data_IF_635788008920
#
_entry.id   IF_635788008920
#
_cell.length_a   1.000
_cell.length_b   1.000
_cell.length_c   1.000
_cell.angle_alpha   90.00
_cell.angle_beta   90.00
_cell.angle_gamma   90.00
#
_symmetry.space_group_name_H-M   'P 1'
#
loop_
_entity.id
_entity.type
_entity.pdbx_description
1 polymer ?
#
# COMPACT_ATOMS: atom_id res chain seq x y z
N UNK A 1 -1.77 57.20 3.33
CA UNK A 1 -1.82 57.13 4.85
C UNK A 1 -1.39 55.58 5.71
N UNK A 2 -0.51 55.87 5.99
CA UNK A 2 0.46 55.00 6.65
C UNK A 2 -0.27 54.42 8.16
N UNK A 3 -0.23 53.21 8.19
CA UNK A 3 -0.04 53.41 9.68
C UNK A 3 0.83 51.29 10.12
N UNK A 4 2.01 51.26 10.20
CA UNK A 4 2.70 50.07 10.65
C UNK A 4 2.78 50.06 12.53
N UNK A 5 2.22 49.13 12.68
CA UNK A 5 2.44 48.54 13.72
C UNK A 5 3.52 47.45 14.20
N UNK A 6 4.63 47.83 14.70
CA UNK A 6 5.67 46.53 15.20
C UNK A 6 5.26 46.49 16.70
N UNK A 7 5.17 44.86 16.92
CA UNK A 7 5.62 43.93 18.15
C UNK A 7 6.86 43.89 18.05
N UNK A 8 7.71 43.93 19.40
CA UNK A 8 9.11 43.89 19.77
C UNK A 8 8.75 42.26 20.44
N UNK A 9 10.04 41.50 20.17
CA UNK A 9 10.53 40.41 21.00
C UNK A 9 10.82 41.22 22.34
N UNK A 10 10.59 40.31 23.47
CA UNK A 10 10.84 39.81 24.56
C UNK A 10 11.86 38.32 24.72
N UNK A 11 12.85 38.46 25.16
CA UNK A 11 13.86 37.68 25.61
C UNK A 11 13.92 37.28 27.41
N UNK A 12 13.57 36.39 27.83
CA UNK A 12 13.89 35.94 29.21
C UNK A 12 14.83 34.83 29.19
N UNK A 13 16.06 34.97 29.90
CA UNK A 13 16.96 33.94 30.49
C UNK A 13 16.67 33.79 31.71
N UNK A 14 16.73 32.98 32.12
CA UNK A 14 16.52 32.12 33.45
C UNK A 14 17.45 31.25 33.60
N UNK A 15 18.90 31.51 34.75
CA UNK A 15 19.51 30.28 35.00
C UNK A 15 19.54 30.27 36.25
N UNK A 16 19.55 28.81 36.15
CA UNK A 16 19.34 27.87 37.51
C UNK A 16 20.74 27.20 37.95
N UNK A 17 21.55 27.73 38.95
CA UNK A 17 22.47 27.19 39.39
C UNK A 17 22.58 25.92 39.84
N UNK A 18 24.08 25.29 39.60
CA UNK A 18 24.09 23.71 40.65
C UNK A 18 24.38 24.55 42.28
N UNK A 19 24.18 23.35 43.22
CA UNK A 19 24.64 23.22 44.21
C UNK A 19 24.78 21.41 44.40
N UNK A 20 26.48 20.84 45.12
CA UNK A 20 26.68 19.81 45.32
C UNK A 20 26.72 19.69 46.59
N UNK A 21 26.17 18.82 47.56
CA UNK A 21 27.04 18.49 48.88
C UNK A 21 26.13 16.55 49.47
N UNK A 22 27.28 15.57 49.56
CA UNK A 22 28.17 15.91 50.08
C UNK A 22 28.16 14.77 51.43
N UNK A 23 29.09 13.75 51.90
CA UNK A 23 28.78 12.72 52.86
C UNK A 23 28.08 11.62 52.84
N UNK A 24 28.38 10.46 53.61
CA UNK A 24 29.70 10.12 54.09
C UNK A 24 28.84 8.71 54.53
N UNK A 25 30.09 7.41 54.66
CA UNK A 25 29.87 6.60 55.53
C UNK A 25 29.48 5.54 55.68
N UNK A 26 29.73 4.16 56.02
CA UNK A 26 29.06 2.87 56.75
C UNK A 26 29.67 1.68 56.12
N UNK A 27 30.64 1.44 56.68
CA UNK A 27 31.20 -0.12 56.02
C UNK A 27 30.38 -1.18 56.98
N UNK A 28 30.14 -2.29 56.73
CA UNK A 28 30.24 -3.75 57.49
C UNK A 28 29.49 -4.85 56.31
N UNK A 29 31.03 -5.82 56.24
CA UNK A 29 30.84 -7.22 56.00
C UNK A 29 31.24 -8.01 57.23
N UNK A 30 31.51 -9.44 56.77
CA UNK A 30 30.82 -10.46 55.88
C UNK A 30 30.16 -11.35 57.12
N UNK A 31 29.71 -12.09 56.18
CA UNK A 31 28.92 -13.76 56.73
C UNK A 31 28.90 -14.64 55.69
N UNK A 32 29.74 -15.75 55.68
CA UNK A 32 29.92 -16.54 54.51
C UNK A 32 28.84 -18.14 55.34
N UNK A 33 28.30 -18.57 54.32
CA UNK A 33 28.29 -19.86 54.55
C UNK A 33 27.98 -21.19 53.19
N UNK A 34 28.43 -21.94 53.88
CA UNK A 34 28.75 -23.16 52.55
C UNK A 34 27.72 -23.72 51.49
N UNK A 35 28.30 -24.41 50.76
CA UNK A 35 27.12 -25.22 49.70
C UNK A 35 26.36 -26.14 49.89
N UNK A 36 25.40 -26.33 49.07
CA UNK A 36 24.42 -27.34 49.30
C UNK A 36 24.74 -27.86 47.71
N UNK A 37 24.51 -29.75 47.96
CA UNK A 37 25.13 -30.35 46.43
C UNK A 37 24.41 -30.23 45.45
N UNK A 38 25.64 -30.05 44.07
CA UNK A 38 24.62 -30.63 42.88
C UNK A 38 23.64 -31.70 42.90
N UNK A 39 22.74 -31.57 42.09
CA UNK A 39 21.92 -32.78 41.31
C UNK A 39 22.69 -32.62 39.74
N UNK A 40 22.55 -33.94 38.81
CA UNK A 40 23.30 -34.12 38.03
C UNK A 40 22.37 -33.18 36.60
N UNK A 41 23.20 -32.33 35.58
CA UNK A 41 22.39 -31.39 34.59
C UNK A 41 21.65 -32.60 33.83
N UNK A 42 20.82 -32.43 32.82
CA UNK A 42 20.48 -33.66 31.95
C UNK A 42 21.14 -33.11 30.60
N UNK A 43 21.99 -33.62 29.73
CA UNK A 43 22.76 -33.66 28.54
C UNK A 43 21.14 -32.64 28.09
N UNK A 44 21.29 -31.35 27.63
CA UNK A 44 20.69 -31.32 26.14
C UNK A 44 21.68 -31.25 25.01
N UNK A 45 21.09 -31.62 24.19
CA UNK A 45 21.57 -31.59 22.87
C UNK A 45 21.61 -30.53 22.58
N UNK A 46 23.01 -30.35 21.81
CA UNK A 46 23.58 -28.78 21.32
C UNK A 46 23.08 -28.07 19.96
N UNK A 47 21.37 -28.60 19.80
CA UNK A 47 20.50 -27.58 18.69
C UNK A 47 20.82 -26.74 18.41
N UNK A 48 22.05 -26.06 17.58
CA UNK A 48 21.67 -25.00 16.36
C UNK A 48 21.66 -24.07 18.03
N UNK A 49 23.09 -23.06 18.34
CA UNK A 49 22.73 -21.54 18.96
C UNK A 49 22.63 -20.73 17.62
N UNK A 50 21.51 -19.54 18.37
CA UNK A 50 21.16 -18.44 17.59
C UNK A 50 22.53 -17.75 17.13
N UNK A 51 22.17 -17.67 15.60
CA UNK A 51 23.43 -16.78 15.25
C UNK A 51 23.11 -15.73 16.07
N UNK A 52 24.63 -14.98 16.38
CA UNK A 52 24.88 -13.87 17.39
C UNK A 52 24.34 -12.49 16.68
N UNK A 53 22.91 -11.96 17.21
CA UNK A 53 21.93 -11.36 16.80
C UNK A 53 22.65 -9.79 16.06
N UNK A 54 21.80 -9.82 15.30
CA UNK A 54 22.84 -9.23 13.88
C UNK A 54 21.41 -7.61 13.94
N UNK A 55 21.30 -6.10 13.78
CA UNK A 55 20.28 -5.88 13.16
C UNK A 55 20.40 -5.03 12.00
N UNK A 56 19.19 -5.14 11.55
CA UNK A 56 18.83 -4.43 9.86
C UNK A 56 17.43 -3.54 10.19
N UNK A 57 18.37 -2.67 9.08
CA UNK A 57 16.61 -1.57 8.84
C UNK A 57 16.13 -1.76 7.83
N UNK A 58 14.90 -1.79 8.11
CA UNK A 58 13.78 -2.07 7.09
C UNK A 58 12.81 -0.48 6.98
N UNK A 59 12.58 0.20 5.66
CA UNK A 59 11.95 0.93 5.42
C UNK A 59 10.44 1.00 4.43
N UNK A 60 9.17 1.25 4.48
CA UNK A 60 8.38 1.67 3.73
C UNK A 60 7.47 3.01 4.36
N UNK A 61 6.77 3.04 3.63
CA UNK A 61 5.92 4.36 3.74
C UNK A 61 4.87 3.91 4.71
N UNK A 62 4.20 3.07 5.34
CA UNK A 62 2.96 2.20 5.88
C UNK A 62 3.40 3.31 7.56
N UNK A 63 2.35 3.79 7.81
CA UNK A 63 2.28 4.06 9.53
C UNK A 63 0.75 3.70 10.02
N UNK A 64 0.78 3.69 11.26
CA UNK A 64 -0.52 3.35 11.73
C UNK A 64 -1.05 1.88 11.58
N UNK A 65 -2.17 1.59 11.43
CA UNK A 65 -2.49 0.04 11.42
C UNK A 65 -1.79 -0.50 10.59
N UNK A 66 -1.55 -0.66 9.63
CA UNK A 66 -0.45 -1.08 8.16
C UNK A 66 1.25 -1.03 8.67
N UNK A 67 1.26 -0.39 10.05
CA UNK A 67 2.67 -0.40 10.66
C UNK A 67 2.71 -1.51 11.63
N UNK A 68 1.84 -1.16 11.82
CA UNK A 68 1.06 -2.51 13.69
C UNK A 68 1.24 -3.64 12.89
N UNK A 69 0.28 -3.71 11.61
CA UNK A 69 0.34 -5.28 10.98
C UNK A 69 1.72 -5.81 10.65
N UNK A 70 2.43 -4.70 10.08
CA UNK A 70 3.94 -5.55 10.03
C UNK A 70 4.92 -5.39 11.20
N UNK A 71 4.59 -4.73 11.69
CA UNK A 71 5.39 -4.85 12.96
C UNK A 71 5.47 -6.58 13.65
N UNK A 72 3.98 -6.99 13.54
CA UNK A 72 4.07 -8.53 13.90
C UNK A 72 4.60 -9.50 13.03
N UNK A 73 5.38 -9.26 11.53
CA UNK A 73 5.92 -9.96 10.73
C UNK A 73 7.46 -9.77 11.52
N UNK A 74 7.59 -8.81 11.63
CA UNK A 74 9.74 -8.32 12.72
C UNK A 74 9.55 -9.23 13.57
N UNK A 75 8.55 -8.74 14.32
CA UNK A 75 8.61 -9.49 15.77
C UNK A 75 8.72 -11.28 15.21
N UNK A 76 7.93 -11.35 14.63
CA UNK A 76 8.14 -13.01 14.50
C UNK A 76 9.43 -13.44 13.49
N UNK A 77 10.10 -12.82 12.47
CA UNK A 77 11.18 -12.71 12.27
C UNK A 77 12.37 -12.83 13.36
N UNK A 78 11.93 -12.07 14.01
CA UNK A 78 13.36 -11.85 15.42
C UNK A 78 13.07 -12.66 16.14
N UNK A 79 11.59 -13.14 16.21
CA UNK A 79 11.59 -14.80 17.45
C UNK A 79 12.07 -15.79 16.72
N UNK A 80 12.32 -16.02 15.65
CA UNK A 80 12.72 -17.19 14.84
C UNK A 80 14.07 -17.12 14.62
N UNK A 81 15.02 -15.86 13.86
CA UNK A 81 16.13 -15.75 13.72
C UNK A 81 17.11 -15.46 14.98
N UNK A 82 16.90 -14.49 15.88
CA UNK A 82 17.72 -13.43 16.85
C UNK A 82 18.06 -12.37 16.33
N UNK A 83 17.70 -12.03 14.68
CA UNK A 83 18.22 -10.81 14.37
C UNK A 83 16.94 -9.81 14.52
N UNK A 84 17.63 -8.68 14.73
CA UNK A 84 16.65 -7.77 15.43
C UNK A 84 16.13 -6.53 14.10
N UNK A 85 14.55 -6.78 13.45
CA UNK A 85 14.65 -5.85 12.24
C UNK A 85 14.00 -4.55 13.24
N UNK A 86 14.22 -3.59 12.79
CA UNK A 86 13.76 -2.17 13.10
C UNK A 86 13.40 -1.76 11.65
N UNK A 87 11.56 -1.10 12.08
CA UNK A 87 10.90 -0.32 10.68
C UNK A 87 10.84 0.91 11.27
N UNK A 88 11.58 1.79 10.10
CA UNK A 88 11.12 3.23 9.48
C UNK A 88 10.28 3.49 9.13
N UNK A 89 8.95 3.90 8.93
CA UNK A 89 7.83 4.74 8.54
C UNK A 89 8.60 5.75 7.75
N UNK A 90 8.51 6.05 6.68
CA UNK A 90 8.71 7.30 5.79
C UNK A 90 7.67 7.51 5.02
N UNK A 91 6.59 8.60 5.41
CA UNK A 91 5.29 8.27 5.16
C UNK A 91 5.04 9.54 3.74
N UNK A 92 6.07 10.32 3.35
CA UNK A 92 6.07 11.58 2.72
C UNK A 92 7.26 11.50 2.19
N UNK A 93 6.88 11.77 0.48
CA UNK A 93 8.18 11.79 -0.95
C UNK A 93 8.96 10.87 -0.64
N UNK A 94 8.51 9.64 -0.30
CA UNK A 94 9.31 8.53 0.44
C UNK A 94 10.26 8.35 -0.74
N UNK A 95 10.37 8.32 -2.48
CA UNK A 95 11.08 8.14 -3.28
C UNK A 95 12.41 9.28 -3.19
N UNK A 96 12.20 10.38 -2.76
CA UNK A 96 13.19 11.40 -2.70
C UNK A 96 13.76 11.11 -1.30
N UNK A 97 13.29 10.80 -0.08
CA UNK A 97 13.91 10.40 1.11
C UNK A 97 14.69 9.48 0.66
N UNK A 98 14.26 8.16 0.18
CA UNK A 98 15.05 7.08 0.02
C UNK A 98 16.49 7.55 -0.74
N UNK A 99 16.44 8.40 -2.32
CA UNK A 99 17.04 8.41 -2.87
C UNK A 99 18.22 9.40 -2.24
N UNK A 100 17.44 10.40 -1.44
CA UNK A 100 19.05 11.09 -0.35
C UNK A 100 19.83 10.50 0.30
N UNK A 101 18.87 9.10 1.17
CA UNK A 101 19.98 8.44 1.73
C UNK A 101 20.67 7.25 1.34
N UNK A 102 20.59 6.97 0.06
CA UNK A 102 21.27 6.22 -1.00
C UNK A 102 22.38 7.19 -1.31
N UNK A 103 22.12 8.18 -1.91
CA UNK A 103 23.00 9.27 -2.31
C UNK A 103 23.99 9.17 -1.56
N UNK A 104 23.67 10.06 0.09
CA UNK A 104 24.38 10.21 0.84
C UNK A 104 25.35 9.19 1.92
N UNK A 105 25.15 8.03 1.21
CA UNK A 105 25.87 6.70 1.85
C UNK A 105 25.68 6.23 3.40
N UNK A 106 24.16 6.34 3.10
CA UNK A 106 23.39 5.82 4.65
C UNK A 106 22.05 5.35 4.12
N UNK A 107 21.78 4.06 3.16
CA UNK A 107 20.55 3.33 2.48
C UNK A 107 20.08 2.55 4.14
N UNK A 108 18.64 2.84 4.21
CA UNK A 108 18.04 1.76 4.99
C UNK A 108 18.66 -0.12 4.07
N UNK A 109 18.70 -0.73 5.05
CA UNK A 109 19.54 -2.16 4.68
C UNK A 109 18.33 -2.93 4.11
N UNK A 110 16.61 -2.72 4.04
CA UNK A 110 15.77 -3.35 3.00
C UNK A 110 15.17 -2.11 2.90
N UNK A 111 14.18 -2.40 1.74
CA UNK A 111 13.19 -1.39 1.47
C UNK A 111 12.24 -1.81 1.23
N UNK A 112 11.12 -1.57 1.16
CA UNK A 112 9.73 -1.89 0.61
C UNK A 112 9.00 -0.64 -0.19
N UNK A 113 9.41 -0.96 -1.38
CA UNK A 113 9.03 -0.34 -2.65
C UNK A 113 7.39 -0.50 -3.31
N UNK A 114 7.11 0.66 -3.05
CA UNK A 114 4.93 0.76 -3.40
C UNK A 114 4.98 0.67 -4.99
N UNK A 115 6.10 1.33 -5.52
CA UNK A 115 5.95 0.87 -6.89
C UNK A 115 6.93 0.71 -7.59
N UNK A 116 6.79 0.18 -9.13
CA UNK A 116 7.87 -0.10 -9.80
C UNK A 116 8.69 0.34 -11.08
N UNK A 117 8.60 1.69 -11.28
CA UNK A 117 9.15 2.62 -11.48
C UNK A 117 10.14 2.76 -10.49
N UNK A 118 10.32 3.06 -9.52
CA UNK A 118 11.49 3.14 -8.48
C UNK A 118 12.65 1.74 -8.35
N UNK A 119 11.83 1.04 -8.65
CA UNK A 119 12.04 -0.57 -8.38
C UNK A 119 13.33 -0.25 -9.65
N UNK A 120 12.97 -0.27 -10.77
CA UNK A 120 13.96 -0.06 -12.07
C UNK A 120 14.79 0.67 -12.16
N UNK A 121 15.15 2.04 -12.02
CA UNK A 121 15.76 3.33 -11.65
C UNK A 121 16.67 2.74 -10.66
N UNK A 122 16.52 2.10 -9.64
CA UNK A 122 17.19 1.81 -8.23
C UNK A 122 18.53 0.66 -8.67
N UNK A 123 17.49 -0.37 -9.66
CA UNK A 123 18.63 -1.40 -10.19
C UNK A 123 19.60 -0.79 -11.16
N UNK A 124 18.93 -0.26 -11.87
CA UNK A 124 19.87 0.34 -13.23
C UNK A 124 21.07 1.04 -12.69
N UNK A 125 20.97 1.99 -11.42
CA UNK A 125 22.06 2.52 -10.48
C UNK A 125 23.05 2.02 -9.78
N UNK A 126 22.49 0.64 -9.99
CA UNK A 126 23.02 -0.24 -8.79
C UNK A 126 23.13 0.03 -7.63
N UNK A 127 21.99 0.85 -6.85
CA UNK A 127 21.17 1.02 -5.50
C UNK A 127 21.23 -0.18 -4.89
N UNK A 128 20.01 -1.14 -5.50
CA UNK A 128 19.65 -1.80 -5.01
C UNK A 128 20.32 -3.54 -5.60
N UNK A 129 20.39 -4.70 -5.02
CA UNK A 129 20.97 -5.88 -5.20
C UNK A 129 20.01 -6.71 -5.64
N UNK A 130 20.69 -7.04 -6.75
CA UNK A 130 20.00 -8.60 -6.70
C UNK A 130 20.14 -9.72 -6.31
N UNK A 131 19.08 -10.22 -6.19
CA UNK A 131 18.15 -11.52 -5.53
C UNK A 131 19.55 -12.35 -5.42
N UNK A 132 19.76 -12.90 -6.60
CA UNK A 132 20.95 -13.93 -6.39
C UNK A 132 22.17 -13.69 -6.23
N UNK A 133 22.30 -12.23 -5.74
CA UNK A 133 23.74 -11.63 -5.10
C UNK A 133 24.03 -11.96 -3.72
N UNK A 134 22.58 -11.64 -3.32
CA UNK A 134 23.00 -12.66 -1.98
C UNK A 134 22.65 -14.04 -1.58
N UNK A 135 22.50 -14.59 -2.38
CA UNK A 135 22.44 -16.26 -2.97
C UNK A 135 21.34 -16.57 -2.41
N UNK A 136 20.38 -16.16 -2.98
CA UNK A 136 19.01 -16.50 -2.77
C UNK A 136 18.62 -17.19 -4.36
N UNK A 137 18.04 -18.27 -4.79
CA UNK A 137 17.82 -19.09 -5.93
C UNK A 137 16.45 -18.33 -6.29
N UNK A 138 16.73 -17.94 -7.21
CA UNK A 138 15.26 -16.90 -7.90
C UNK A 138 13.98 -18.08 -8.37
N UNK A 139 14.48 -19.13 -8.55
CA UNK A 139 14.25 -20.38 -9.54
C UNK A 139 13.01 -20.96 -8.09
N UNK A 140 13.92 -21.35 -7.05
CA UNK A 140 13.32 -21.86 -6.24
C UNK A 140 12.13 -20.53 -5.47
N UNK A 141 12.32 -19.49 -5.17
CA UNK A 141 11.28 -18.54 -4.95
C UNK A 141 10.39 -18.78 -5.97
N UNK A 142 10.28 -19.54 -7.23
CA UNK A 142 9.24 -19.23 -8.30
C UNK A 142 8.28 -20.20 -8.13
N UNK A 143 8.48 -21.79 -6.84
CA UNK A 143 7.84 -22.22 -6.59
C UNK A 143 6.69 -22.08 -5.28
N UNK A 144 7.31 -21.04 -4.79
CA UNK A 144 6.16 -20.16 -3.78
C UNK A 144 4.99 -19.49 -4.11
N UNK A 145 5.65 -19.00 -5.70
CA UNK A 145 3.82 -18.01 -6.30
C UNK A 145 3.43 -18.34 -7.12
N UNK A 146 2.26 -17.43 -7.40
CA UNK A 146 1.70 -17.50 -8.18
C UNK A 146 2.42 -17.36 -10.22
N UNK A 147 2.28 -18.34 -11.44
CA UNK A 147 2.85 -17.55 -12.42
C UNK A 147 2.97 -16.22 -12.24
N UNK A 148 4.14 -15.39 -12.97
CA UNK A 148 3.94 -13.93 -13.39
C UNK A 148 4.09 -13.11 -12.17
N UNK A 149 3.87 -13.67 -11.03
CA UNK A 149 3.91 -12.52 -9.46
C UNK A 149 5.57 -12.03 -9.51
N UNK A 150 6.40 -12.98 -9.33
CA UNK A 150 7.75 -12.45 -9.48
C UNK A 150 8.13 -11.92 -10.61
N UNK A 151 7.78 -12.00 -11.76
CA UNK A 151 8.43 -11.02 -12.75
C UNK A 151 7.73 -9.35 -12.60
N UNK A 152 7.32 -9.09 -11.81
CA UNK A 152 6.78 -7.83 -11.21
C UNK A 152 8.37 -6.86 -10.49
N UNK A 153 8.87 -7.68 -10.15
CA UNK A 153 10.41 -7.65 -9.27
C UNK A 153 11.77 -7.89 -9.81
N UNK A 154 11.06 -7.97 -11.41
CA UNK A 154 12.29 -8.41 -12.54
C UNK A 154 12.99 -6.98 -13.44
N UNK A 155 14.17 -6.71 -13.76
CA UNK A 155 14.70 -5.78 -14.48
C UNK A 155 15.82 -6.07 -15.50
N UNK A 156 15.18 -5.99 -16.24
CA UNK A 156 16.08 -7.04 -17.87
C UNK A 156 16.25 -8.45 -17.61
N UNK A 157 15.27 -9.13 -17.45
CA UNK A 157 15.08 -10.79 -16.98
C UNK A 157 16.07 -10.28 -15.03
N UNK A 158 16.40 -9.97 -14.71
CA UNK A 158 16.76 -10.48 -13.27
C UNK A 158 16.11 -9.61 -12.30
N UNK A 159 16.19 -10.45 -10.55
CA UNK A 159 15.28 -10.71 -9.74
C UNK A 159 15.79 -9.46 -9.07
N UNK A 160 15.15 -8.25 -8.93
CA UNK A 160 15.78 -7.49 -7.98
C UNK A 160 15.00 -6.98 -6.37
N UNK A 161 13.58 -7.33 -6.62
CA UNK A 161 12.73 -7.18 -5.55
C UNK A 161 11.81 -8.51 -5.55
N UNK A 162 11.09 -8.55 -4.24
CA UNK A 162 10.09 -10.13 -4.09
C UNK A 162 8.64 -9.31 -3.56
N UNK A 163 7.44 -9.55 -4.49
CA UNK A 163 6.41 -9.27 -4.13
C UNK A 163 6.24 -9.69 -2.81
N UNK A 164 5.68 -8.88 -1.73
CA UNK A 164 5.35 -9.77 -0.36
C UNK A 164 3.87 -9.23 -0.04
N UNK A 165 3.29 -8.41 -0.44
CA UNK A 165 1.93 -8.18 -0.10
C UNK A 165 1.16 -7.47 -1.44
N UNK A 166 -0.42 -7.99 -2.02
CA UNK A 166 -1.01 -7.11 -2.88
C UNK A 166 -2.57 -6.61 -2.14
N UNK A 167 -3.09 -5.95 -2.37
CA UNK A 167 -4.91 -6.12 -2.68
C UNK A 167 -5.31 -6.03 -3.48
N UNK A 168 -6.41 -6.39 -3.81
CA UNK A 168 -7.53 -6.15 -4.60
C UNK A 168 -7.88 -4.84 -5.31
N UNK A 169 -7.16 -4.25 -6.61
CA UNK A 169 -7.82 -2.74 -6.33
C UNK A 169 -8.97 -2.64 -7.66
N UNK A 170 -9.84 -4.02 -7.26
CA UNK A 170 -11.40 -4.54 -8.22
C UNK A 170 -12.24 -4.33 -6.94
N UNK A 171 -12.12 -3.20 -6.18
CA UNK A 171 -13.28 -3.51 -4.72
C UNK A 171 -13.96 -2.42 -4.76
N UNK A 172 -15.60 -2.08 -5.07
CA UNK A 172 -16.53 -1.68 -4.66
C UNK A 172 -17.20 -1.26 -3.18
N UNK A 173 -16.35 -0.66 -2.48
CA UNK A 173 -16.97 -0.63 -1.14
C UNK A 173 -18.31 0.29 -1.05
N UNK A 174 -19.59 -0.65 -0.08
CA UNK A 174 -20.72 -0.07 0.27
C UNK A 174 -21.10 -0.24 1.37
N UNK A 175 -22.34 0.62 1.79
CA UNK A 175 -23.06 0.92 3.07
C UNK A 175 -24.21 -0.01 2.80
N UNK A 176 -24.79 -1.52 2.93
CA UNK A 176 -26.00 -2.08 3.17
C UNK A 176 -27.29 -1.60 3.38
N UNK A 177 -26.73 -0.95 4.90
CA UNK A 177 -28.37 -0.01 5.43
C UNK A 177 -28.43 1.26 4.54
N UNK A 178 -27.88 1.82 3.85
CA UNK A 178 -27.65 2.86 3.14
C UNK A 178 -28.60 2.18 1.10
N UNK A 179 -28.13 1.27 0.99
CA UNK A 179 -28.63 0.66 -0.26
C UNK A 179 -29.92 -0.38 0.33
N UNK A 180 -30.00 -0.52 1.38
CA UNK A 180 -31.52 -1.09 1.88
C UNK A 180 -32.68 0.19 1.92
N UNK A 181 -32.43 1.23 2.51
CA UNK A 181 -33.41 2.46 2.76
C UNK A 181 -33.58 3.07 1.46
N UNK A 182 -32.61 2.92 0.14
CA UNK A 182 -32.53 3.18 -0.79
C UNK A 182 -33.56 2.75 -2.02
N UNK A 183 -33.68 0.70 -1.33
CA UNK A 183 -34.03 0.32 -2.16
C UNK A 183 -32.96 0.18 -3.64
N UNK A 184 -31.37 0.43 -3.49
CA UNK A 184 -30.97 -0.16 -4.27
C UNK A 184 -30.54 -1.41 -4.12
N UNK A 185 -29.35 -2.12 -5.06
CA UNK A 185 -28.53 -3.57 -5.31
C UNK A 185 -27.39 -2.98 -5.70
N UNK A 186 -26.27 -3.85 -4.78
CA UNK A 186 -25.03 -3.57 -5.37
C UNK A 186 -24.58 -4.33 -6.96
N UNK A 187 -24.20 -3.43 -7.95
CA UNK A 187 -24.17 -3.30 -9.18
C UNK A 187 -23.56 -4.19 -9.87
N UNK A 188 -23.48 -5.38 -10.80
CA UNK A 188 -22.61 -5.94 -11.30
C UNK A 188 -21.85 -5.57 -12.66
N UNK A 189 -22.65 -4.64 -13.81
CA UNK A 189 -22.86 -3.61 -14.43
C UNK A 189 -22.46 -2.50 -14.33
N UNK A 190 -21.73 -1.49 -15.25
CA UNK A 190 -21.36 -0.31 -15.14
C UNK A 190 -22.98 0.20 -15.62
N UNK A 191 -23.28 0.40 -15.99
CA UNK A 191 -25.18 0.69 -16.49
C UNK A 191 -25.74 0.20 -15.42
N UNK A 192 -25.60 -0.75 -14.63
CA UNK A 192 -26.15 -0.71 -13.32
C UNK A 192 -25.75 -0.02 -12.16
N UNK A 193 -24.81 0.33 -12.34
CA UNK A 193 -23.37 0.97 -11.24
C UNK A 193 -24.34 2.65 -11.51
N UNK A 194 -24.60 2.75 -13.11
CA UNK A 194 -25.02 4.27 -12.98
C UNK A 194 -26.39 4.95 -12.24
N UNK A 195 -27.41 3.34 -12.77
CA UNK A 195 -29.03 3.44 -12.12
C UNK A 195 -28.56 3.28 -10.52
N UNK A 196 -27.75 1.97 -9.90
CA UNK A 196 -27.86 2.41 -8.29
C UNK A 196 -27.38 3.44 -7.76
N UNK A 197 -26.33 4.92 -8.31
CA UNK A 197 -25.89 6.25 -7.94
C UNK A 197 -27.23 6.88 -7.78
N UNK A 198 -28.21 6.88 -9.18
CA UNK A 198 -29.05 8.12 -8.98
C UNK A 198 -30.28 7.54 -8.48
N UNK A 199 -30.08 6.04 -8.36
CA UNK A 199 -31.20 5.45 -7.25
C UNK A 199 -30.80 6.15 -5.65
N UNK A 200 -29.97 6.06 -5.28
CA UNK A 200 -29.34 6.27 -4.05
C UNK A 200 -29.79 7.92 -4.04
N UNK A 201 -29.23 8.72 -5.20
CA UNK A 201 -29.09 9.90 -4.78
C UNK A 201 -31.18 10.40 -5.44
N UNK A 202 -31.82 10.26 -5.74
CA UNK A 202 -33.29 9.79 -5.66
C UNK A 202 -33.59 10.34 -4.36
N UNK A 203 -33.15 9.39 -3.46
CA UNK A 203 -33.26 9.37 -1.83
C UNK A 203 -32.94 10.44 -0.93
N UNK A 204 -32.24 11.09 -1.10
CA UNK A 204 -31.25 12.27 -0.62
C UNK A 204 -30.08 11.58 0.10
N UNK A 205 -29.45 10.62 -0.40
CA UNK A 205 -28.45 10.25 0.27
C UNK A 205 -27.40 10.39 -1.45
N UNK A 206 -26.33 11.33 -0.35
CA UNK A 206 -25.23 11.14 -1.51
C UNK A 206 -24.62 10.37 -2.02
N UNK A 207 -24.50 9.72 -3.59
CA UNK A 207 -23.92 8.58 -3.77
C UNK A 207 -22.52 8.17 -3.69
N UNK A 208 -21.46 8.87 -3.85
CA UNK A 208 -19.97 8.62 -3.63
C UNK A 208 -19.09 9.50 -2.58
N UNK A 209 -18.62 8.19 -2.07
CA UNK A 209 -17.67 9.39 -1.37
C UNK A 209 -15.89 9.49 -2.43
N UNK A 210 -15.33 10.52 -2.08
CA UNK A 210 -14.16 9.94 -2.96
C UNK A 210 -12.94 11.32 -2.11
N UNK A 211 -11.98 10.96 -1.86
CA UNK A 211 -10.89 11.75 -1.89
C UNK A 211 -9.61 11.81 -2.43
N UNK A 212 -8.75 12.54 -2.79
CA UNK A 212 -7.56 13.01 -4.09
C UNK A 212 -6.47 13.50 -3.25
N UNK A 213 -6.44 14.17 -2.47
CA UNK A 213 -5.62 14.69 -1.49
C UNK A 213 -4.83 13.86 -0.21
N UNK A 214 -3.19 13.77 -0.61
CA UNK A 214 -2.50 14.80 -1.41
C UNK A 214 -2.07 14.46 -2.33
N UNK A 215 -2.41 13.25 -2.97
CA UNK A 215 -1.71 12.00 -4.03
C UNK A 215 -2.89 11.65 -4.67
N UNK A 216 -3.23 12.07 -6.17
CA UNK A 216 -3.54 11.88 -7.25
C UNK A 216 -4.11 10.20 -7.56
N UNK A 217 -3.22 9.28 -7.03
CA UNK A 217 -3.01 7.56 -7.36
C UNK A 217 -5.07 7.46 -6.76
N UNK A 218 -6.15 7.91 -6.18
CA UNK A 218 -6.94 7.40 -6.34
C UNK A 218 -8.01 7.29 -7.48
N UNK A 219 -7.44 8.84 -8.09
CA UNK A 219 -7.80 8.65 -9.67
C UNK A 219 -7.34 7.97 -10.54
N UNK A 220 -6.13 7.31 -10.53
CA UNK A 220 -5.64 6.87 -11.43
C UNK A 220 -6.23 5.06 -11.18
N UNK A 221 -6.56 4.75 -10.14
CA UNK A 221 -7.31 3.05 -9.69
C UNK A 221 -8.59 3.20 -10.69
N UNK A 222 -9.12 4.42 -10.39
CA UNK A 222 -10.91 4.63 -10.90
C UNK A 222 -10.35 4.26 -12.82
N UNK A 223 -9.24 5.20 -13.41
CA UNK A 223 -9.25 5.35 -14.62
C UNK A 223 -8.69 3.36 -15.55
N UNK A 224 -7.32 3.24 -14.30
CA UNK A 224 -7.45 1.76 -14.59
C UNK A 224 -8.28 0.51 -14.94
N UNK A 225 -9.10 0.68 -13.18
CA UNK A 225 -10.44 -0.19 -13.61
C UNK A 225 -11.18 -0.29 -14.78
N UNK A 226 -11.59 1.02 -15.19
CA UNK A 226 -12.41 1.12 -16.24
C UNK A 226 -11.76 1.06 -17.20
N UNK A 227 -10.39 1.40 -18.08
CA UNK A 227 -9.49 1.12 -18.79
C UNK A 227 -9.09 -0.31 -19.23
N UNK A 228 -8.98 -1.51 -18.21
CA UNK A 228 -9.01 -2.49 -18.33
C UNK A 228 -10.49 -3.29 -18.92
N UNK A 229 -11.07 -2.93 -18.36
CA UNK A 229 -12.48 -3.57 -18.56
C UNK A 229 -12.96 -3.08 -20.01
N UNK A 230 -12.69 -1.85 -20.24
CA UNK A 230 -13.41 -1.10 -21.61
C UNK A 230 -12.60 -1.69 -22.71
N UNK A 231 -10.93 -1.74 -22.41
CA UNK A 231 -10.00 -1.55 -23.53
C UNK A 231 -9.37 -2.95 -23.94
N UNK A 232 -9.48 -3.94 -22.49
CA UNK A 232 -9.01 -5.11 -22.61
C UNK A 232 -7.50 -5.11 -22.06
N UNK A 233 -7.30 -6.10 -21.37
CA UNK A 233 -6.06 -6.82 -21.04
C UNK A 233 -4.45 -6.12 -22.38
N UNK A 234 -4.83 -6.14 -23.06
CA UNK A 234 -3.74 -6.48 -24.32
C UNK A 234 -3.63 -4.59 -24.68
N UNK A 235 -4.67 -3.98 -24.40
CA UNK A 235 -4.18 -2.84 -24.77
C UNK A 235 -3.58 -2.61 -23.37
N UNK A 236 -4.53 -2.42 -22.41
CA UNK A 236 -3.74 -1.71 -20.97
C UNK A 236 -2.39 -1.86 -20.96
N UNK A 237 -2.02 -3.29 -21.06
CA UNK A 237 -0.44 -3.80 -21.24
C UNK A 237 0.12 -2.79 -22.01
N UNK A 238 -0.26 -2.48 -23.27
CA UNK A 238 0.32 -1.80 -24.17
C UNK A 238 0.53 -0.26 -23.75
N UNK A 239 -0.88 0.42 -23.01
CA UNK A 239 -0.47 1.68 -22.87
C UNK A 239 0.33 1.89 -21.86
N UNK A 240 0.66 0.91 -20.84
CA UNK A 240 0.92 1.24 -19.31
C UNK A 240 2.86 0.97 -19.84
N UNK A 241 2.95 0.08 -21.06
CA UNK A 241 4.51 0.08 -21.33
C UNK A 241 4.92 0.85 -22.35
N UNK A 242 4.03 1.84 -23.11
CA UNK A 242 4.22 2.89 -23.73
C UNK A 242 4.50 2.41 -25.35
N UNK A 243 3.81 1.14 -25.68
CA UNK A 243 3.83 1.00 -26.76
C UNK A 243 2.30 1.44 -27.37
N UNK A 244 1.43 1.66 -26.97
CA UNK A 244 -0.11 2.26 -27.13
C UNK A 244 0.08 3.53 -26.81
N UNK A 245 0.19 4.71 -27.58
CA UNK A 245 -0.25 6.29 -27.67
C UNK A 245 -0.93 6.40 -26.44
N UNK A 246 -1.14 7.82 -25.76
CA UNK A 246 -2.26 8.16 -24.87
C UNK A 246 -3.00 8.85 -25.44
N UNK A 247 -2.53 9.01 -27.05
CA UNK A 247 -3.45 9.72 -27.70
C UNK A 247 -4.72 8.75 -28.50
N UNK A 248 -4.40 7.31 -27.81
CA UNK A 248 -5.63 6.43 -28.54
C UNK A 248 -6.93 6.82 -28.03
N UNK A 249 -8.02 6.88 -28.55
CA UNK A 249 -9.19 7.17 -28.48
C UNK A 249 -9.79 5.87 -27.63
N UNK A 250 -9.33 4.74 -26.98
CA UNK A 250 -9.79 4.09 -25.53
C UNK A 250 -9.35 4.69 -24.28
N UNK A 251 -8.55 5.46 -24.30
CA UNK A 251 -7.86 6.53 -23.52
C UNK A 251 -9.35 7.78 -22.85
N UNK A 252 -9.52 8.14 -24.01
CA UNK A 252 -10.61 9.08 -23.76
C UNK A 252 -11.82 8.71 -24.12
N UNK A 253 -12.11 7.36 -24.33
CA UNK A 253 -13.17 6.64 -23.79
C UNK A 253 -13.79 6.17 -22.37
N UNK A 254 -12.55 5.75 -21.68
CA UNK A 254 -12.04 5.80 -20.26
C UNK A 254 -12.38 6.52 -19.31
N UNK A 255 -11.92 7.88 -19.86
CA UNK A 255 -11.78 9.18 -19.31
C UNK A 255 -13.67 9.19 -19.01
N UNK A 256 -14.16 9.40 -20.08
CA UNK A 256 -15.37 9.72 -20.08
C UNK A 256 -16.34 8.96 -19.37
N UNK A 257 -16.13 7.65 -19.42
CA UNK A 257 -16.74 6.81 -18.78
C UNK A 257 -17.11 7.02 -16.90
N UNK A 258 -15.11 7.36 -16.90
CA UNK A 258 -14.71 7.83 -15.34
C UNK A 258 -16.47 9.34 -14.82
N UNK A 259 -16.04 10.10 -16.12
CA UNK A 259 -16.92 11.61 -15.79
C UNK A 259 -18.18 11.67 -15.66
N UNK A 260 -18.79 9.96 -16.05
CA UNK A 260 -20.27 9.84 -16.16
C UNK A 260 -20.60 9.44 -14.37
N UNK A 261 -19.53 8.93 -13.49
CA UNK A 261 -19.68 8.74 -12.41
C UNK A 261 -19.28 9.67 -11.21
N UNK A 262 -17.56 10.28 -11.84
CA UNK A 262 -17.19 11.39 -10.93
C UNK A 262 -17.67 12.89 -11.46
N UNK A 263 -18.63 13.32 -10.85
CA UNK A 263 -19.57 14.45 -10.96
C UNK A 263 -19.90 15.04 -9.69
N UNK A 264 -19.95 16.24 -9.79
CA UNK A 264 -21.05 17.25 -8.50
C UNK A 264 -22.12 16.60 -8.68
N UNK A 265 -22.81 15.58 -9.20
CA UNK A 265 -24.20 15.44 -9.02
C UNK A 265 -23.77 13.97 -7.91
N UNK A 266 -23.39 13.01 -7.88
CA UNK A 266 -22.88 12.09 -7.29
C UNK A 266 -21.89 12.19 -6.03
N UNK A 267 -20.57 13.10 -6.39
CA UNK A 267 -19.75 13.29 -5.63
C UNK A 267 -20.19 13.68 -4.18
N UNK A 268 -19.98 13.63 -3.07
CA UNK A 268 -19.77 14.07 -1.53
C UNK A 268 -19.08 15.43 -1.75
N UNK A 269 -19.89 16.86 -1.46
CA UNK A 269 -19.07 18.05 -1.58
C UNK A 269 -18.56 18.15 -2.92
N UNK A 270 -19.05 17.83 -3.61
CA UNK A 270 -18.59 18.22 -5.46
C UNK A 270 -16.87 17.71 -5.53
N UNK A 271 -16.82 17.99 -6.92
CA UNK A 271 -15.43 17.45 -7.67
C UNK A 271 -14.61 18.22 -6.49
N UNK A 272 -14.37 19.25 -6.77
CA UNK A 272 -13.82 20.42 -5.73
C UNK A 272 -13.91 20.27 -4.42
N UNK A 273 -14.46 19.39 -3.79
CA UNK A 273 -14.19 19.09 -2.48
C UNK A 273 -13.69 18.24 -2.53
N UNK A 274 -13.69 17.36 -3.14
CA UNK A 274 -13.19 15.73 -3.11
C UNK A 274 -11.89 16.18 -3.69
N UNK A 275 -11.13 17.09 -4.42
CA UNK A 275 -9.97 17.29 -5.04
C UNK A 275 -8.77 17.88 -4.03
N UNK A 276 -9.62 18.41 -2.95
CA UNK A 276 -9.29 18.96 -1.53
C UNK A 276 -9.26 18.11 -0.05
N UNK A 277 -9.99 17.25 -0.69
CA UNK A 277 -9.87 16.08 0.59
C UNK A 277 -8.96 14.97 0.35
N UNK A 278 -8.42 14.74 1.71
CA UNK A 278 -7.88 13.04 2.10
C UNK A 278 -8.66 12.30 1.62
N UNK A 279 -7.53 10.93 1.03
CA UNK A 279 -8.10 10.19 0.94
C UNK A 279 -9.05 9.12 1.84
N UNK A 280 -8.04 9.45 2.78
CA UNK A 280 -8.90 8.72 3.99
C UNK A 280 -10.11 9.16 4.56
N UNK A 281 -10.29 10.69 4.52
CA UNK A 281 -11.19 11.82 4.77
C UNK A 281 -12.78 11.48 3.79
N UNK A 282 -12.35 10.13 2.75
CA UNK A 282 -13.48 9.98 1.60
C UNK A 282 -13.57 8.60 1.99
N UNK A 283 -12.93 7.76 2.19
CA UNK A 283 -13.81 6.39 3.50
C UNK A 283 -14.47 7.16 4.43
N UNK A 284 -14.22 8.40 5.07
CA UNK A 284 -14.77 8.33 6.55
C UNK A 284 -16.45 8.94 5.69
N UNK A 285 -16.69 9.84 4.68
CA UNK A 285 -17.96 10.12 4.06
C UNK A 285 -18.85 9.23 3.93
N UNK A 286 -18.45 7.68 3.62
CA UNK A 286 -19.16 6.06 3.83
C UNK A 286 -19.29 5.54 5.15
N UNK A 287 -18.13 5.39 5.86
CA UNK A 287 -17.95 4.39 6.91
C UNK A 287 -18.05 5.40 8.63
N UNK A 288 -17.68 6.64 8.36
CA UNK A 288 -17.99 7.49 9.52
C UNK A 288 -19.31 7.45 10.33
N UNK A 289 -19.28 7.91 11.28
CA UNK A 289 -20.21 8.37 12.16
C UNK A 289 -21.26 9.26 12.02
N UNK A 290 -20.92 9.99 11.20
CA UNK A 290 -21.52 11.31 10.66
C UNK A 290 -21.78 10.73 8.65
N UNK A 291 -21.76 9.34 8.27
CA UNK A 291 -21.52 9.26 6.73
C UNK A 291 -22.66 9.55 6.27
N UNK A 292 -22.25 10.74 5.28
CA UNK A 292 -23.25 11.07 4.25
C UNK A 292 -23.36 10.75 2.39
N UNK A 293 -22.58 9.74 2.73
CA UNK A 293 -22.61 9.05 1.16
C UNK A 293 -22.43 7.41 1.39
N UNK A 294 -23.03 6.96 0.54
CA UNK A 294 -23.23 5.28 0.19
C UNK A 294 -22.35 4.32 -0.62
N UNK A 295 -21.10 4.82 -1.42
CA UNK A 295 -20.49 3.88 -1.67
C UNK A 295 -18.82 4.62 -2.13
N UNK A 296 -17.82 3.82 -2.12
CA UNK A 296 -16.89 4.57 -2.10
C UNK A 296 -16.39 3.12 -2.87
N UNK A 297 -15.58 3.66 -3.71
CA UNK A 297 -14.58 2.62 -5.06
C UNK A 297 -13.09 2.81 -4.43
N UNK A 298 -12.05 1.60 -4.26
CA UNK A 298 -10.80 1.82 -3.88
C UNK A 298 -10.34 0.44 -3.38
N UNK A 299 -9.07 -0.36 -2.86
CA UNK A 299 -8.49 -1.52 -3.26
C UNK A 299 -9.05 -2.14 -1.76
N UNK A 300 -9.54 -3.61 -1.55
CA UNK A 300 -9.50 -4.14 -0.37
C UNK A 300 -8.83 -3.56 1.18
N UNK A 301 -7.84 -2.50 0.99
CA UNK A 301 -7.32 -2.13 1.90
C UNK A 301 -8.68 -1.24 2.95
N UNK A 302 -9.52 -0.57 1.94
CA UNK A 302 -10.48 -0.27 2.47
C UNK A 302 -11.18 -0.83 3.72
N UNK A 303 -11.30 -1.57 3.70
CA UNK A 303 -12.13 -2.37 5.06
C UNK A 303 -11.58 -2.30 6.35
N UNK A 304 -10.11 -2.53 6.03
CA UNK A 304 -8.85 -2.93 7.52
C UNK A 304 -9.23 -1.23 7.96
N UNK A 305 -8.70 0.10 7.37
CA UNK A 305 -8.84 1.20 7.29
C UNK A 305 -10.10 1.77 7.82
N UNK A 306 -11.55 0.98 6.95
CA UNK A 306 -12.96 2.17 7.51
C UNK A 306 -13.05 1.34 8.98
N UNK A 307 -13.11 -0.43 9.31
CA UNK A 307 -13.06 -0.53 10.66
C UNK A 307 -12.55 -0.66 11.90
N UNK A 308 -10.72 -0.09 11.47
CA UNK A 308 -9.70 0.13 12.68
C UNK A 308 -9.82 1.22 13.06
N UNK A 309 -9.85 2.81 11.89
CA UNK A 309 -9.71 3.78 12.11
C UNK A 309 -10.71 4.80 11.69
N UNK A 310 -11.52 4.81 10.87
CA UNK A 310 -12.74 5.26 10.57
C UNK A 310 -14.03 5.39 11.69
N UNK A 311 -14.38 3.92 11.88
CA UNK A 311 -15.29 3.48 13.04
C UNK A 311 -15.45 2.06 13.01
N UNK A 312 -15.25 2.01 14.52
CA UNK A 312 -14.65 0.37 14.93
C UNK A 312 -16.16 0.37 15.27
N UNK A 313 -17.14 0.47 14.93
CA UNK A 313 -18.64 0.43 15.04
C UNK A 313 -18.94 -0.22 13.90
N UNK A 314 -18.74 -0.72 12.62
CA UNK A 314 -19.06 -1.17 11.82
C UNK A 314 -18.82 -2.52 11.63
N UNK A 315 -20.19 -3.23 10.78
CA UNK A 315 -20.35 -4.73 11.09
C UNK A 315 -20.03 -5.54 9.86
N UNK A 316 -19.38 -6.08 9.30
CA UNK A 316 -19.41 -6.93 8.09
C UNK A 316 -20.61 -6.89 7.64
N UNK A 317 -21.22 -6.66 6.66
CA UNK A 317 -22.06 -7.81 5.75
C UNK A 317 -23.27 -6.90 5.99
N UNK A 318 -23.29 -6.08 7.31
CA UNK A 318 -24.34 -4.86 7.94
C UNK A 318 -24.09 -3.95 7.67
N UNK A 319 -22.87 -3.06 7.65
CA UNK A 319 -22.65 -1.30 7.61
C UNK A 319 -21.58 -1.61 6.73
N UNK A 320 -20.62 -2.43 6.46
CA UNK A 320 -20.05 -2.09 5.65
C UNK A 320 -19.51 -3.35 4.96
N UNK A 321 -19.51 -3.31 3.47
CA UNK A 321 -19.45 -4.28 1.99
C UNK A 321 -18.77 -3.92 0.87
N UNK A 322 -18.60 -5.05 0.09
CA UNK A 322 -18.21 -4.98 -1.25
C UNK A 322 -18.51 -5.38 -2.25
N UNK A 323 -18.24 -5.03 -3.47
CA UNK A 323 -18.64 -5.90 -4.90
C UNK A 323 -17.84 -6.16 -5.41
N UNK A 324 -17.75 -6.99 -6.57
CA UNK A 324 -16.56 -6.53 -7.70
C UNK A 324 -16.66 -5.06 -8.47
N UNK A 325 -15.70 -4.31 -8.89
CA UNK A 325 -16.18 -3.44 -9.81
C UNK A 325 -16.52 -3.59 -11.22
N UNK A 326 -17.82 -2.99 -11.20
CA UNK A 326 -18.49 -2.83 -12.44
C UNK A 326 -18.13 -3.46 -13.90
N UNK A 327 -18.64 -4.44 -14.34
CA UNK A 327 -18.34 -4.91 -15.69
C UNK A 327 -18.86 -4.32 -17.00
N UNK A 328 -17.83 -3.92 -18.13
CA UNK A 328 -18.51 -3.09 -19.30
C UNK A 328 -19.09 -4.03 -20.53
N UNK A 329 -19.40 -5.22 -19.93
CA UNK A 329 -20.10 -6.51 -20.58
C UNK A 329 -18.77 -7.40 -20.79
N UNK A 330 -19.11 -8.42 -21.19
CA UNK A 330 -18.21 -9.91 -21.51
C UNK A 330 -18.55 -10.73 -20.18
N UNK A 331 -17.59 -11.60 -20.58
CA UNK A 331 -17.70 -12.44 -19.18
C UNK A 331 -16.91 -12.39 -18.39
N UNK A 332 -15.34 -12.15 -19.14
CA UNK A 332 -14.09 -11.54 -17.89
C UNK A 332 -14.63 -11.17 -16.87
N UNK A 333 -13.68 -11.26 -15.66
CA UNK A 333 -13.74 -10.82 -14.47
C UNK A 333 -12.37 -10.26 -14.37
N UNK A 334 -12.05 -8.90 -15.13
CA UNK A 334 -10.53 -8.93 -14.94
C UNK A 334 -10.19 -8.03 -13.37
N UNK A 335 -8.93 -8.20 -12.81
CA UNK A 335 -8.75 -7.70 -11.09
C UNK A 335 -7.67 -6.60 -11.41
N UNK A 336 -7.76 -5.39 -11.21
CA UNK A 336 -6.48 -4.26 -11.01
C UNK A 336 -5.99 -4.74 -9.70
N UNK A 337 -4.57 -5.11 -9.51
CA UNK A 337 -4.18 -5.39 -8.50
C UNK A 337 -2.93 -4.24 -7.97
N UNK A 338 -3.01 -3.72 -6.58
CA UNK A 338 -1.76 -2.95 -6.50
C UNK A 338 -0.85 -3.71 -5.05
N UNK A 339 0.31 -3.20 -4.76
CA UNK A 339 1.03 -4.21 -3.91
C UNK A 339 2.77 -3.97 -4.06
N UNK A 340 3.02 -4.51 -3.10
CA UNK A 340 4.72 -3.45 -2.42
C UNK A 340 5.71 -4.64 -2.73
N UNK A 341 6.71 -4.19 -3.48
CA UNK A 341 7.99 -5.05 -3.42
C UNK A 341 9.15 -5.08 -2.52
N UNK A 342 9.77 -6.26 -1.65
CA UNK A 342 10.90 -5.67 -1.00
C UNK A 342 12.07 -6.00 -1.78
N UNK A 343 13.22 -5.11 -1.74
CA UNK A 343 14.45 -4.96 -2.36
C UNK A 343 15.80 -4.98 -0.90
N UNK A 344 16.55 -5.50 -0.94
CA UNK A 344 17.80 -5.41 -0.64
C UNK A 344 18.54 -4.12 -0.65
N UNK A 345 19.03 -3.30 -0.11
CA UNK A 345 20.21 -1.39 -0.73
C UNK A 345 21.35 -2.27 0.01
N UNK A 346 21.54 -3.20 0.92
CA UNK A 346 22.44 -3.88 1.40
C UNK A 346 22.59 -5.69 1.37
N UNK A 347 23.98 -5.67 1.94
CA UNK A 347 23.99 -7.50 1.40
C UNK A 347 24.86 -7.58 3.75
N UNK A 348 24.52 -6.68 4.11
CA UNK A 348 24.59 -7.18 5.61
C UNK A 348 24.11 -7.93 6.51
N UNK A 349 24.69 -8.89 6.76
CA UNK A 349 24.49 -10.21 7.45
C UNK A 349 22.98 -10.02 8.27
N UNK A 350 21.76 -10.57 8.48
CA UNK A 350 20.89 -10.64 8.44
C UNK A 350 19.61 -10.15 7.18
N UNK A 351 20.29 -9.49 6.03
CA UNK A 351 19.23 -8.95 5.15
C UNK A 351 18.34 -10.24 4.13
N UNK A 352 19.48 -11.21 3.86
CA UNK A 352 19.42 -12.35 3.03
C UNK A 352 18.39 -13.05 3.70
N UNK A 353 18.55 -13.22 5.24
CA UNK A 353 17.56 -14.19 5.92
C UNK A 353 15.99 -13.52 6.51
N UNK A 354 16.00 -12.24 6.10
CA UNK A 354 14.33 -11.22 6.21
C UNK A 354 14.15 -11.62 4.88
N UNK A 355 14.74 -11.57 3.89
CA UNK A 355 14.04 -11.83 2.60
C UNK A 355 13.64 -13.29 2.12
N UNK A 356 14.52 -13.93 2.37
CA UNK A 356 13.76 -15.75 2.36
C UNK A 356 12.74 -16.00 3.32
N UNK A 357 12.90 -15.14 4.80
CA UNK A 357 11.60 -15.10 6.07
C UNK A 357 10.56 -14.90 5.13
N UNK A 358 10.09 -13.46 4.39
CA UNK A 358 9.04 -13.10 3.66
C UNK A 358 8.41 -13.48 3.02
N UNK A 359 9.18 -14.36 2.51
CA UNK A 359 8.40 -15.50 1.27
C UNK A 359 8.28 -16.88 1.66
N UNK A 360 8.32 -16.91 3.02
CA UNK A 360 7.39 -18.46 3.82
C UNK A 360 6.28 -17.92 4.51
N UNK A 361 5.54 -19.31 4.13
CA UNK A 361 4.11 -19.34 4.68
C UNK A 361 3.78 -18.75 6.01
N UNK A 362 4.73 -18.45 7.15
CA UNK A 362 4.66 -17.96 8.40
C UNK A 362 4.70 -16.44 8.14
N UNK A 363 5.60 -16.03 7.24
CA UNK A 363 5.50 -14.68 7.41
C UNK A 363 4.08 -14.05 6.66
N UNK A 364 3.73 -14.76 5.75
CA UNK A 364 2.52 -14.70 5.20
C UNK A 364 1.19 -14.48 5.62
N UNK A 365 1.46 -15.66 6.53
CA UNK A 365 -0.06 -15.97 7.52
C UNK A 365 -0.23 -14.96 8.80
N UNK A 366 1.24 -15.00 9.32
CA UNK A 366 1.07 -13.56 10.27
C UNK A 366 0.63 -12.13 9.85
N UNK A 367 1.04 -11.77 8.70
CA UNK A 367 0.41 -10.90 8.12
C UNK A 367 -0.83 -10.78 7.54
N UNK A 368 -1.02 -11.79 6.73
CA UNK A 368 -2.36 -11.82 6.34
C UNK A 368 -3.18 -12.13 7.50
N UNK A 369 -3.25 -12.72 8.43
CA UNK A 369 -4.08 -12.67 10.15
C UNK A 369 -4.38 -11.50 10.42
N UNK A 370 -3.52 -10.31 9.87
CA UNK A 370 -3.51 -9.09 10.15
C UNK A 370 -5.03 -8.33 9.79
N UNK A 371 -5.47 -8.89 8.63
CA UNK A 371 -6.57 -8.69 7.48
C UNK A 371 -5.79 -7.23 6.94
N UNK A 372 -4.56 -6.74 6.88
CA UNK A 372 -3.78 -5.79 5.95
C UNK A 372 -3.55 -5.93 5.01
N UNK A 373 -3.53 -7.27 4.50
CA UNK A 373 -2.86 -7.79 2.65
C UNK A 373 -3.56 -8.91 2.62
N UNK A 374 -3.52 -9.12 1.06
CA UNK A 374 -2.72 -10.99 0.56
C UNK A 374 -2.31 -10.89 0.22
N UNK A 375 -1.70 -12.18 1.09
CA UNK A 375 -0.49 -12.74 0.46
C UNK A 375 -0.21 -13.10 -0.61
N UNK A 376 0.72 -13.08 -1.18
CA UNK A 376 1.72 -13.28 -2.84
C UNK A 376 2.48 -14.86 -2.26
N UNK A 377 1.89 -15.22 -1.80
CA UNK A 377 2.93 -16.84 -1.20
C UNK A 377 1.41 -17.78 -1.02
N UNK A 378 1.86 -18.98 -2.02
CA UNK A 378 0.83 -19.76 -2.41
C UNK A 378 0.33 -20.78 -1.11
N UNK A 379 1.34 -20.71 -0.49
CA UNK A 379 1.03 -21.50 0.81
C UNK A 379 0.13 -20.95 2.00
N UNK A 380 0.19 -19.73 1.92
CA UNK A 380 -0.79 -19.30 2.59
C UNK A 380 -2.48 -19.83 2.55
N UNK A 381 -2.57 -20.27 4.03
CA UNK A 381 -4.01 -21.04 3.94
C UNK A 381 -5.53 -19.58 4.05
N UNK A 382 -6.28 -19.87 3.06
CA UNK A 382 -7.03 -18.57 3.00
C UNK A 382 -8.10 -18.70 4.51
N UNK A 383 -8.02 -19.56 5.56
CA UNK A 383 -8.80 -19.54 6.81
C UNK A 383 -7.79 -18.72 7.70
N UNK A 384 -6.72 -18.71 7.35
CA UNK A 384 -5.95 -16.99 8.26
C UNK A 384 -6.45 -15.93 8.27
N UNK A 385 -7.31 -15.84 6.88
CA UNK A 385 -7.90 -14.17 6.94
C UNK A 385 -9.09 -13.75 8.10
N UNK A 386 -8.53 -12.89 9.12
CA UNK A 386 -9.68 -12.92 10.15
C UNK A 386 -11.67 -12.43 9.76
N UNK A 387 -11.90 -11.87 8.43
CA UNK A 387 -13.29 -11.79 7.64
C UNK A 387 -13.63 -11.99 6.36
N UNK A 388 -14.63 -12.51 6.25
CA UNK A 388 -15.19 -12.89 5.07
C UNK A 388 -15.40 -12.06 4.11
N UNK A 389 -14.97 -10.31 4.21
CA UNK A 389 -14.49 -9.58 3.24
C UNK A 389 -13.00 -9.52 2.62
N UNK A 390 -12.22 -10.08 3.57
CA UNK A 390 -10.69 -10.70 3.19
C UNK A 390 -10.64 -11.46 2.71
N UNK A 391 -11.44 -12.81 2.71
CA UNK A 391 -11.51 -13.92 2.10
C UNK A 391 -12.00 -14.11 0.54
N UNK A 392 -13.12 -13.20 0.62
CA UNK A 392 -13.67 -12.81 -0.68
C UNK A 392 -12.85 -12.12 -1.62
N UNK A 393 -11.99 -11.07 -0.97
CA UNK A 393 -11.02 -10.39 -2.04
C UNK A 393 -10.24 -11.29 -2.39
N UNK A 394 -9.06 -12.27 -1.35
CA UNK A 394 -8.56 -13.27 -2.10
C UNK A 394 -8.81 -13.91 -2.73
N UNK A 395 -10.08 -14.90 -2.45
CA UNK A 395 -10.87 -15.26 -3.72
C UNK A 395 -11.16 -14.78 -4.97
N UNK A 396 -11.59 -13.52 -5.26
CA UNK A 396 -11.71 -12.31 -6.16
C UNK A 396 -10.24 -12.66 -6.55
N UNK A 397 -9.21 -12.12 -5.97
CA UNK A 397 -7.55 -12.10 -7.13
C UNK A 397 -7.10 -13.70 -7.53
N UNK A 398 -7.51 -14.83 -6.46
CA UNK A 398 -7.05 -16.01 -7.32
C UNK A 398 -7.93 -16.37 -8.23
N UNK A 399 -9.14 -15.91 -8.41
CA UNK A 399 -10.33 -16.80 -8.91
C UNK A 399 -10.31 -16.01 -10.67
N UNK A 400 -9.63 -14.62 -10.83
CA UNK A 400 -9.65 -13.82 -12.08
C UNK A 400 -9.08 -14.72 -13.07
N UNK A 401 -9.70 -14.13 -14.50
CA UNK A 401 -9.12 -14.84 -15.18
C UNK A 401 -8.27 -14.27 -15.98
N UNK A 402 -8.07 -12.78 -15.63
CA UNK A 402 -6.93 -11.44 -16.05
C UNK A 402 -6.75 -10.64 -14.62
N UNK A 403 -5.14 -10.85 -14.54
CA UNK A 403 -5.17 -10.24 -13.47
C UNK A 403 -3.98 -9.03 -14.01
N UNK A 404 -3.95 -7.73 -13.68
CA UNK A 404 -3.24 -6.66 -14.17
C UNK A 404 -2.71 -5.66 -12.82
N UNK A 405 -1.21 -5.52 -12.99
CA UNK A 405 -0.52 -4.86 -11.67
C UNK A 405 -1.29 -3.38 -12.17
N UNK A 406 -1.40 -2.60 -11.11
CA UNK A 406 -1.57 -1.13 -10.95
C UNK A 406 -1.01 -0.52 -12.17
N UNK A 407 -1.53 0.26 -13.45
CA UNK A 407 -0.74 0.59 -14.49
C UNK A 407 0.23 2.22 -13.80
N UNK A 408 -0.16 2.64 -13.76
CA UNK A 408 0.44 4.04 -13.17
C UNK A 408 1.78 3.71 -12.16
N UNK A 409 2.11 2.41 -11.49
CA UNK A 409 3.00 2.27 -10.67
C UNK A 409 3.99 1.69 -11.56
N UNK A 410 3.62 1.17 -12.73
CA UNK A 410 4.87 0.44 -14.03
C UNK A 410 5.05 1.50 -14.98
N UNK A 411 4.59 3.17 -14.85
CA UNK A 411 5.33 4.19 -15.68
C UNK A 411 6.76 4.18 -15.05
N UNK A 412 7.56 4.52 -16.07
CA UNK A 412 8.80 5.28 -15.73
C UNK A 412 9.23 6.11 -14.87
N UNK A 413 10.39 5.72 -14.05
CA UNK A 413 10.26 7.38 -13.13
C UNK A 413 10.77 8.24 -14.10
N UNK A 414 10.02 8.98 -12.90
CA UNK A 414 9.97 10.63 -13.99
C UNK A 414 9.21 10.82 -14.77
N UNK A 415 7.95 9.89 -15.13
CA UNK A 415 6.81 10.37 -15.74
C UNK A 415 6.09 11.27 -15.20
N UNK A 416 5.04 12.11 -16.25
CA UNK A 416 4.13 13.30 -15.53
C UNK A 416 3.24 12.66 -14.48
N UNK A 417 2.59 13.09 -13.72
CA UNK A 417 1.74 12.47 -12.78
C UNK A 417 0.43 12.38 -13.70
N UNK A 418 -0.18 11.07 -14.05
CA UNK A 418 -1.13 10.34 -14.65
C UNK A 418 -2.67 11.45 -13.58
N UNK A 419 -2.39 11.24 -12.26
CA UNK A 419 -3.68 11.60 -11.32
C UNK A 419 -4.11 12.97 -11.57
N UNK A 420 -2.79 13.53 -12.03
CA UNK A 420 -3.21 15.17 -12.03
C UNK A 420 -3.80 15.76 -13.45
N UNK A 421 -3.36 14.80 -14.82
CA UNK A 421 -3.99 15.10 -15.76
C UNK A 421 -5.66 14.73 -15.17
N UNK A 422 -6.09 13.08 -14.85
CA UNK A 422 -6.93 13.08 -14.71
C UNK A 422 -8.34 13.74 -13.64
N UNK A 423 -7.49 14.68 -13.00
CA UNK A 423 -8.03 15.45 -12.21
C UNK A 423 -8.54 16.86 -12.96
N UNK A 424 -7.71 17.12 -13.82
CA UNK A 424 -8.21 18.51 -15.18
C UNK A 424 -9.36 17.38 -15.72
N UNK A 425 -9.72 16.69 -16.02
CA UNK A 425 -10.42 15.72 -16.61
C UNK A 425 -12.02 15.57 -16.20
N UNK A 426 -11.59 15.49 -14.75
CA UNK A 426 -12.83 15.68 -13.98
C UNK A 426 -13.60 16.55 -13.43
N UNK A 427 -12.19 17.47 -13.53
CA UNK A 427 -12.97 19.17 -13.47
C UNK A 427 -13.49 19.97 -14.72
N UNK A 428 -13.42 19.19 -15.44
CA UNK A 428 -14.14 19.73 -16.81
C UNK A 428 -12.78 20.78 -17.42
N UNK A 429 -11.87 20.32 -17.64
CA UNK A 429 -10.23 21.04 -17.94
C UNK A 429 -9.80 20.05 -19.13
N UNK A 430 -9.39 20.90 -20.29
CA UNK A 430 -9.01 20.06 -21.31
C UNK A 430 -7.52 19.24 -20.89
N UNK A 431 -7.54 18.13 -20.84
CA UNK A 431 -6.47 17.12 -20.87
C UNK A 431 -5.31 17.54 -22.23
N UNK A 432 -4.18 17.79 -22.63
CA UNK A 432 -3.02 17.33 -23.18
C UNK A 432 -2.53 16.51 -23.20
N UNK A 433 -3.31 15.07 -23.36
CA UNK A 433 -2.61 13.79 -23.65
C UNK A 433 -1.44 13.89 -24.55
N UNK A 434 -1.41 14.56 -25.86
CA UNK A 434 -0.17 14.39 -27.22
C UNK A 434 0.92 14.85 -26.20
N UNK A 435 0.87 16.10 -25.39
CA UNK A 435 2.21 16.45 -24.32
C UNK A 435 2.33 15.29 -23.18
N UNK A 436 1.47 14.96 -22.52
CA UNK A 436 1.69 13.92 -21.74
C UNK A 436 2.29 12.88 -22.33
N UNK A 437 2.04 12.11 -23.39
CA UNK A 437 2.42 11.16 -24.26
C UNK A 437 3.70 11.42 -24.46
N UNK A 438 4.62 12.56 -25.38
CA UNK A 438 5.69 12.80 -25.39
C UNK A 438 6.16 13.39 -23.87
N UNK A 439 5.89 13.41 -23.04
CA UNK A 439 7.19 13.37 -21.45
C UNK A 439 7.01 11.99 -21.02
N UNK A 440 5.80 11.09 -21.22
CA UNK A 440 5.88 9.31 -20.69
C UNK A 440 7.21 8.85 -21.74
N UNK A 441 6.94 9.30 -23.08
CA UNK A 441 8.01 8.43 -23.59
C UNK A 441 9.42 9.06 -23.63
N UNK A 442 9.56 10.54 -23.37
CA UNK A 442 10.87 10.65 -22.42
C UNK A 442 11.56 10.40 -21.56
N UNK A 443 10.35 9.90 -20.07
CA UNK A 443 10.72 9.05 -19.31
C UNK A 443 10.97 7.83 -19.18
N UNK A 444 10.27 7.05 -20.71
CA UNK A 444 10.79 5.96 -20.74
C UNK A 444 12.32 5.46 -21.56
N UNK A 445 12.40 6.86 -22.11
CA UNK A 445 13.78 6.75 -22.88
C UNK A 445 15.06 7.17 -22.10
N UNK A 446 14.87 7.65 -20.83
CA UNK A 446 15.47 7.73 -19.83
C UNK A 446 15.83 6.69 -19.05
N UNK A 447 15.20 5.73 -19.10
CA UNK A 447 15.29 4.74 -17.96
C UNK A 447 16.45 3.29 -18.74
#
# INVERSE_FOLDING_TARGET
>A
MTRSLRLSALFLAGALAVTACGGGGGSAAPGASEPAASAPAASVDPGTSPAAGGSITVTSLWGGSEQEAFQKVLDAFTAKTGITATYESIRTDYATVLQTRITGGNPPDVSILPGIGFLRRFAKDGSIKKVADLGIDPAALEANYAPGILDIGKVDDELYAIMVKFNSKSTLWFRPDKFTEAGATPPATWDEFKTTLQTIKDKGTTPLGLGVSPDTWTLTDWFESIYLRQAGAEKYDQLFAGTLPWTDPSVATAVESMKEVLNDDYVAGGIDGALGRAWVDGIGQVFGENAEAAVYYEGGFVGGIATGQVNTALVPGETIDWTDFPSFGGTDKPVTIGGDVIAALTDKPGVKEFLEFMTTAEAGEVWAATGAIISPVKAVSADVYPTDLVKREAAQVTGATVVRFDGSDLLPAGSPDLGAELQKAISGQTVDWASYETQVATAWSNE
#
